data_IF_018421684958
#
_entry.id   IF_018421684958
#
_cell.length_a   1.000
_cell.length_b   1.000
_cell.length_c   1.000
_cell.angle_alpha   90.00
_cell.angle_beta   90.00
_cell.angle_gamma   90.00
#
_symmetry.space_group_name_H-M   'P 1'
#
loop_
_entity.id
_entity.type
_entity.pdbx_description
1 polymer ?
#
# COMPACT_ATOMS: atom_id res chain seq x y z
N UNK A 1 14.01 -24.92 -0.56
CA UNK A 1 13.34 -23.76 -0.71
C UNK A 1 14.99 -23.28 -0.36
N UNK A 2 15.60 -22.58 -1.46
CA UNK A 2 16.72 -21.85 -0.72
C UNK A 2 16.66 -20.67 0.34
N UNK A 3 17.13 -20.16 1.14
CA UNK A 3 17.32 -19.56 2.00
C UNK A 3 16.85 -18.16 1.50
N UNK A 4 17.27 -17.56 0.48
CA UNK A 4 17.19 -16.70 -0.30
C UNK A 4 15.89 -16.38 -0.63
N UNK A 5 14.87 -17.50 -1.47
CA UNK A 5 13.47 -17.61 -1.70
C UNK A 5 12.90 -16.98 -0.71
N UNK A 6 13.34 -18.24 0.57
CA UNK A 6 12.40 -17.91 1.57
C UNK A 6 12.43 -15.95 2.30
N UNK A 7 13.58 -15.75 1.79
CA UNK A 7 13.54 -14.10 2.70
C UNK A 7 12.50 -13.41 1.60
N UNK A 8 12.90 -13.48 0.60
CA UNK A 8 12.13 -12.52 -0.49
C UNK A 8 10.63 -13.28 0.08
N UNK A 9 10.18 -14.15 0.10
CA UNK A 9 8.33 -14.31 0.47
C UNK A 9 8.34 -13.73 1.83
N UNK A 10 8.95 -13.46 2.77
CA UNK A 10 8.95 -12.74 3.87
C UNK A 10 8.99 -11.61 4.04
N UNK A 11 9.81 -10.94 2.99
CA UNK A 11 9.87 -9.42 2.82
C UNK A 11 8.15 -9.42 1.76
N UNK A 12 7.81 -9.69 0.87
CA UNK A 12 6.44 -9.98 0.56
C UNK A 12 5.72 -9.77 1.40
N UNK A 13 5.55 -10.70 2.16
CA UNK A 13 4.54 -10.74 3.22
C UNK A 13 4.30 -9.81 4.31
N UNK A 14 5.53 -9.21 4.88
CA UNK A 14 5.47 -8.04 5.45
C UNK A 14 5.00 -6.84 4.86
N UNK A 15 5.34 -6.56 3.27
CA UNK A 15 4.63 -5.53 2.60
C UNK A 15 3.15 -5.23 2.53
N UNK A 16 3.27 -6.74 2.33
CA UNK A 16 1.20 -6.88 2.24
C UNK A 16 0.63 -6.48 3.60
N UNK A 17 1.19 -7.22 4.83
CA UNK A 17 0.52 -6.43 5.81
C UNK A 17 0.69 -4.94 6.19
N UNK A 18 1.76 -4.39 5.85
CA UNK A 18 1.86 -2.67 5.79
C UNK A 18 0.80 -2.09 5.27
N UNK A 19 0.36 -2.62 4.08
CA UNK A 19 -0.32 -2.39 2.75
C UNK A 19 -2.15 -2.81 3.12
N UNK A 20 -2.00 -3.77 3.92
CA UNK A 20 -3.68 -4.31 4.83
C UNK A 20 -3.54 -3.33 6.06
N UNK A 21 -2.89 -2.69 6.49
CA UNK A 21 -2.53 -1.64 7.74
C UNK A 21 -3.27 -0.51 7.73
N UNK A 22 -2.84 -0.39 6.16
CA UNK A 22 -3.02 1.37 5.85
C UNK A 22 -4.18 1.23 4.96
N UNK A 23 -4.81 -0.09 4.51
CA UNK A 23 -5.84 -0.08 3.88
C UNK A 23 -7.30 -0.04 4.87
N UNK A 24 -6.49 -0.44 6.45
CA UNK A 24 -7.67 -0.69 7.04
C UNK A 24 -7.88 0.75 7.54
N UNK A 25 -6.55 1.44 7.94
CA UNK A 25 -7.09 2.38 8.55
C UNK A 25 -7.38 3.70 7.83
N UNK A 26 -7.39 3.76 6.62
CA UNK A 26 -8.13 4.51 5.70
C UNK A 26 -9.78 3.94 5.57
N UNK A 27 -10.24 2.66 5.50
CA UNK A 27 -11.37 2.37 5.59
C UNK A 27 -12.16 2.55 7.02
N UNK A 28 -11.49 2.93 8.05
CA UNK A 28 -11.79 3.54 9.37
C UNK A 28 -12.36 4.65 9.52
N UNK A 29 -10.86 5.48 8.80
CA UNK A 29 -11.49 6.53 8.38
C UNK A 29 -12.70 7.47 7.27
N UNK A 30 -13.10 6.37 6.33
CA UNK A 30 -14.18 6.66 5.67
C UNK A 30 -15.55 5.98 6.11
N UNK A 31 -15.61 5.31 6.61
CA UNK A 31 -16.70 5.05 7.42
C UNK A 31 -17.16 5.95 8.82
N UNK A 32 -16.41 5.86 9.29
CA UNK A 32 -16.56 7.47 10.36
C UNK A 32 -16.80 8.66 10.07
N UNK A 33 -16.64 8.96 8.80
CA UNK A 33 -16.78 10.42 8.19
C UNK A 33 -18.03 10.11 6.95
N UNK A 34 -17.92 9.49 6.29
CA UNK A 34 -19.00 8.88 5.23
C UNK A 34 -20.32 8.08 5.56
N UNK A 35 -21.19 8.79 6.52
CA UNK A 35 -22.04 7.86 7.10
C UNK A 35 -23.17 7.77 6.26
N UNK A 36 -23.78 8.46 5.30
CA UNK A 36 -24.50 8.68 4.34
C UNK A 36 -24.44 8.07 3.06
N UNK A 37 -25.26 7.34 2.42
CA UNK A 37 -25.39 6.60 1.05
C UNK A 37 -24.94 7.95 -0.16
N UNK A 38 -24.35 7.69 -1.18
CA UNK A 38 -24.70 8.47 -2.10
C UNK A 38 -26.31 9.42 -2.61
N UNK A 39 -27.16 8.75 -1.97
CA UNK A 39 -28.28 9.45 -2.42
C UNK A 39 -28.26 10.96 -1.33
N UNK A 40 -28.16 11.29 -0.19
CA UNK A 40 -28.27 12.01 0.83
C UNK A 40 -27.36 13.16 0.33
N UNK A 41 -28.69 14.46 0.50
CA UNK A 41 -28.19 15.30 0.26
C UNK A 41 -27.87 16.19 1.84
N UNK A 42 -26.42 16.81 1.38
CA UNK A 42 -26.26 17.58 2.57
C UNK A 42 -27.14 18.77 2.94
N UNK A 43 -27.37 18.68 4.50
CA UNK A 43 -27.63 19.51 4.83
C UNK A 43 -27.02 21.04 4.63
N UNK A 44 -27.52 22.13 5.40
CA UNK A 44 -25.96 23.57 5.66
C UNK A 44 -25.25 22.95 6.26
N UNK A 45 -25.64 22.74 7.68
CA UNK A 45 -24.62 22.15 8.38
C UNK A 45 -23.65 21.29 8.21
N UNK A 46 -23.87 19.97 7.70
CA UNK A 46 -22.79 18.90 7.35
C UNK A 46 -21.92 19.66 6.13
N UNK A 47 -22.34 20.62 5.30
CA UNK A 47 -21.46 21.17 4.21
C UNK A 47 -20.33 22.16 5.13
N UNK A 48 -20.87 22.73 6.29
CA UNK A 48 -20.07 23.30 6.78
C UNK A 48 -19.21 22.82 7.87
N UNK A 49 -19.61 21.75 8.28
CA UNK A 49 -18.58 20.53 9.05
C UNK A 49 -17.51 19.96 8.24
N UNK A 50 -18.11 19.80 6.70
CA UNK A 50 -17.21 19.16 5.61
C UNK A 50 -15.96 20.65 5.63
N UNK A 51 -16.40 21.99 5.29
CA UNK A 51 -15.68 22.84 5.25
C UNK A 51 -14.53 23.34 6.34
N UNK A 52 -15.31 23.03 7.36
CA UNK A 52 -14.07 22.73 8.58
C UNK A 52 -13.02 21.57 9.05
N UNK A 53 -13.49 20.87 8.69
CA UNK A 53 -12.80 19.62 8.09
C UNK A 53 -11.22 18.92 7.41
N UNK A 54 -11.74 20.12 6.32
CA UNK A 54 -10.79 19.95 4.85
C UNK A 54 -9.58 19.69 4.97
N UNK A 55 -8.93 20.67 5.53
CA UNK A 55 -7.46 20.62 5.85
C UNK A 55 -6.86 19.47 6.66
N UNK A 56 -7.89 18.91 7.65
CA UNK A 56 -7.39 17.85 8.43
C UNK A 56 -7.68 16.58 7.99
N UNK A 57 -8.66 16.82 6.84
CA UNK A 57 -8.86 15.55 6.26
C UNK A 57 -7.69 15.52 4.78
N UNK A 58 -7.64 16.70 4.19
CA UNK A 58 -6.44 16.93 3.16
C UNK A 58 -4.72 15.81 4.02
N UNK A 59 -4.66 16.55 5.18
CA UNK A 59 -3.71 16.13 5.53
C UNK A 59 -3.48 14.62 6.13
N UNK A 60 -4.19 13.98 6.53
CA UNK A 60 -4.27 12.53 6.51
C UNK A 60 -4.50 11.13 5.53
N UNK A 61 -5.27 11.98 4.14
CA UNK A 61 -5.19 11.81 2.95
C UNK A 61 -3.84 11.56 2.33
N UNK A 62 -3.31 12.86 2.50
CA UNK A 62 -1.67 12.76 2.42
C UNK A 62 -0.73 12.01 2.42
N UNK A 63 -0.81 11.79 3.88
CA UNK A 63 0.02 11.07 4.97
C UNK A 63 -0.43 9.64 4.54
N UNK A 64 -1.81 8.96 3.96
CA UNK A 64 -1.55 7.90 3.53
C UNK A 64 -1.41 7.65 2.18
N UNK A 65 -1.29 8.25 1.14
CA UNK A 65 -0.71 8.23 -0.42
C UNK A 65 0.55 8.33 0.12
N UNK A 66 1.16 9.24 0.83
CA UNK A 66 2.72 8.60 1.16
C UNK A 66 3.36 7.81 1.76
N UNK A 67 2.69 7.43 2.47
CA UNK A 67 2.78 5.83 2.82
C UNK A 67 2.91 4.75 1.94
N UNK A 68 1.91 4.43 1.40
CA UNK A 68 1.02 3.32 0.02
C UNK A 68 2.20 4.17 -0.74
N UNK A 69 2.71 4.98 -1.72
CA UNK A 69 4.02 4.77 -2.38
C UNK A 69 5.14 4.68 -1.73
N UNK A 70 5.79 4.57 -0.01
CA UNK A 70 6.67 3.89 -0.02
C UNK A 70 6.57 2.66 -0.09
N UNK A 71 5.44 1.92 0.21
CA UNK A 71 5.09 0.37 0.66
C UNK A 71 5.14 -0.04 -0.87
N UNK A 72 4.98 0.75 -2.05
CA UNK A 72 5.22 0.51 -3.83
C UNK A 72 6.52 0.10 -4.23
N UNK A 73 7.41 1.33 -3.21
CA UNK A 73 8.85 1.36 -3.31
C UNK A 73 9.09 0.14 -3.20
N UNK A 74 9.27 -0.38 -1.75
CA UNK A 74 9.75 -1.47 -1.35
C UNK A 74 8.98 -2.55 -1.95
N UNK A 75 7.96 -3.04 -2.41
CA UNK A 75 7.54 -3.92 -3.14
C UNK A 75 8.13 -4.17 -4.76
N UNK A 76 8.85 -2.80 -5.22
CA UNK A 76 9.22 -2.73 -6.84
C UNK A 76 10.47 -3.67 -6.62
N UNK A 77 11.33 -3.10 -5.27
CA UNK A 77 12.52 -3.22 -4.72
C UNK A 77 13.12 -4.71 -4.50
N UNK A 78 11.94 -5.93 -4.20
CA UNK A 78 11.72 -7.24 -3.78
C UNK A 78 11.19 -7.32 -5.06
N UNK A 79 10.34 -7.03 -5.79
CA UNK A 79 10.50 -7.94 -7.14
C UNK A 79 11.55 -7.67 -8.02
N UNK A 80 12.19 -6.82 -8.40
CA UNK A 80 13.61 -6.79 -8.86
C UNK A 80 15.04 -7.79 -8.09
N UNK A 81 14.68 -7.54 -6.82
CA UNK A 81 15.43 -8.87 -6.30
C UNK A 81 15.16 -10.39 -6.81
N UNK A 82 14.04 -10.71 -6.83
CA UNK A 82 13.50 -11.91 -7.35
C UNK A 82 13.69 -11.98 -8.88
N UNK A 83 13.75 -10.78 -9.44
CA UNK A 83 14.49 -11.06 -10.89
C UNK A 83 15.68 -11.22 -11.13
N UNK A 84 16.30 -10.73 -10.24
CA UNK A 84 17.69 -10.91 -10.49
C UNK A 84 18.40 -12.39 -9.99
N UNK A 85 17.41 -12.91 -8.92
CA UNK A 85 18.06 -14.38 -7.98
C UNK A 85 17.59 -15.26 -9.30
N UNK A 86 16.38 -15.12 -9.97
CA UNK A 86 16.08 -15.70 -11.42
C UNK A 86 16.75 -15.45 -11.99
N UNK A 87 17.43 -14.67 -12.47
CA UNK A 87 18.47 -14.60 -14.11
C UNK A 87 19.99 -15.24 -13.85
N UNK A 88 20.15 -14.89 -12.32
CA UNK A 88 21.53 -16.05 -12.18
C UNK A 88 21.59 -17.40 -11.77
N UNK A 89 20.42 -17.76 -11.50
CA UNK A 89 20.15 -19.50 -11.88
C UNK A 89 20.36 -20.02 -13.31
N UNK A 90 19.81 -19.05 -14.37
CA UNK A 90 20.21 -19.62 -15.83
C UNK A 90 21.47 -19.06 -16.59
N UNK A 91 21.97 -18.40 -15.62
CA UNK A 91 24.18 -17.69 -15.87
C UNK A 91 24.75 -18.82 -15.88
N UNK A 92 24.34 -19.70 -15.01
CA UNK A 92 25.19 -20.72 -14.71
C UNK A 92 24.98 -22.19 -15.35
N UNK A 93 24.05 -22.45 -16.64
CA UNK A 93 24.52 -22.98 -17.62
C UNK A 93 24.31 -23.31 -18.68
N UNK A 94 25.78 -22.34 -18.78
CA UNK A 94 26.46 -21.70 -19.94
C UNK A 94 27.87 -22.89 -19.35
N UNK A 95 27.52 -24.20 -19.20
CA UNK A 95 29.24 -25.37 -19.79
C UNK A 95 29.16 -25.99 -20.88
N UNK A 96 29.67 -25.78 -21.67
CA UNK A 96 30.43 -26.43 -23.12
C UNK A 96 29.75 -27.56 -23.53
N UNK A 97 29.65 -27.81 -24.51
CA UNK A 97 29.81 -29.35 -25.39
C UNK A 97 28.32 -29.45 -26.01
#
# INVERSE_FOLDING_TARGET
>A
MEWETKNLIEDIDIIKRKINDALTTFGWFDDEYFTHDSGHMLTKDEILKHGYKYHEHRCYITQHIDLLSVYLKELDTVLEDIEKASSAKFGDRTDNA
#
